data_IF_716535018063
#
_entry.id   IF_716535018063
#
_cell.length_a   1.000
_cell.length_b   1.000
_cell.length_c   1.000
_cell.angle_alpha   90.00
_cell.angle_beta   90.00
_cell.angle_gamma   90.00
#
_symmetry.space_group_name_H-M   'P 1'
#
loop_
_entity.id
_entity.type
_entity.pdbx_description
1 polymer ?
#
# COMPACT_ATOMS: atom_id res chain seq x y z
N UNK A 1 8.55 -5.02 -32.39
CA UNK A 1 7.83 -3.70 -31.58
C UNK A 1 8.58 -3.69 -30.34
N UNK A 2 8.16 -2.52 -30.43
CA UNK A 2 8.20 -1.66 -28.89
C UNK A 2 7.89 -1.26 -28.35
N UNK A 3 7.71 -1.51 -27.28
CA UNK A 3 6.33 -0.58 -26.38
C UNK A 3 6.44 0.61 -25.82
N UNK A 4 5.31 1.13 -25.81
CA UNK A 4 5.03 2.52 -25.50
C UNK A 4 5.05 2.96 -24.55
N UNK A 5 6.48 2.98 -23.66
CA UNK A 5 6.45 3.30 -22.15
C UNK A 5 5.38 5.32 -21.89
N UNK A 6 4.62 5.27 -21.71
CA UNK A 6 3.77 6.34 -21.43
C UNK A 6 4.59 7.26 -20.93
N UNK A 7 5.37 8.24 -21.38
CA UNK A 7 6.23 9.84 -21.13
C UNK A 7 5.53 10.39 -20.78
N UNK A 8 5.42 10.68 -19.20
CA UNK A 8 4.42 11.91 -18.96
C UNK A 8 5.30 12.79 -18.60
N UNK A 9 4.86 14.06 -19.33
CA UNK A 9 5.59 15.12 -19.58
C UNK A 9 5.65 16.16 -18.12
N UNK A 10 6.71 15.30 -16.76
CA UNK A 10 7.43 16.18 -15.08
C UNK A 10 7.45 17.42 -15.91
N UNK A 11 6.49 18.49 -16.64
CA UNK A 11 6.80 20.20 -16.07
C UNK A 11 5.99 20.67 -14.76
N UNK A 12 7.02 21.06 -14.17
CA UNK A 12 6.39 21.53 -13.04
C UNK A 12 6.52 20.93 -11.56
N UNK A 13 7.31 19.54 -11.26
CA UNK A 13 7.98 19.65 -9.95
C UNK A 13 8.46 20.88 -9.05
N UNK A 14 8.80 22.26 -9.65
CA UNK A 14 9.62 22.95 -8.88
C UNK A 14 9.12 23.86 -7.83
N UNK A 15 7.86 23.35 -7.50
CA UNK A 15 6.85 24.11 -6.27
C UNK A 15 6.04 22.85 -5.34
N UNK A 16 6.77 21.62 -5.60
CA UNK A 16 5.66 20.43 -4.78
C UNK A 16 6.80 20.58 -3.72
N UNK A 17 5.80 20.49 -2.06
CA UNK A 17 6.55 20.24 -1.12
C UNK A 17 7.39 18.39 -0.77
N UNK A 18 8.78 18.79 -0.25
CA UNK A 18 9.39 18.01 -0.01
C UNK A 18 8.83 16.37 0.95
N UNK A 19 7.63 17.24 1.85
CA UNK A 19 7.65 16.54 2.85
C UNK A 19 5.58 16.84 2.67
N UNK A 20 4.67 15.63 2.66
CA UNK A 20 2.94 15.86 2.84
C UNK A 20 2.73 16.49 4.33
N UNK A 21 1.70 17.83 4.59
CA UNK A 21 1.37 17.70 5.54
C UNK A 21 0.91 16.54 6.32
N UNK A 22 0.90 16.51 7.50
CA UNK A 22 0.98 15.89 8.37
C UNK A 22 -0.70 15.21 8.50
N UNK A 23 -1.61 15.95 8.76
CA UNK A 23 -2.93 15.54 8.02
C UNK A 23 -2.95 14.81 7.01
N UNK A 24 -2.13 14.82 5.95
CA UNK A 24 -2.39 14.30 4.56
C UNK A 24 -1.70 12.73 4.53
N UNK A 25 -0.54 12.81 5.59
CA UNK A 25 -0.04 11.53 6.10
C UNK A 25 -1.09 10.72 7.02
N UNK A 26 -1.74 11.39 7.81
CA UNK A 26 -2.32 10.48 8.45
C UNK A 26 -3.72 9.81 7.66
N UNK A 27 -4.34 11.02 6.60
CA UNK A 27 -5.44 10.72 5.89
C UNK A 27 -4.57 9.27 4.91
N UNK A 28 -3.50 9.19 4.69
CA UNK A 28 -3.10 7.75 3.80
C UNK A 28 -2.04 6.59 4.72
N UNK A 29 -1.91 7.15 6.00
CA UNK A 29 -1.48 6.18 6.82
C UNK A 29 -2.60 4.96 7.56
N UNK A 30 -2.45 3.76 8.16
CA UNK A 30 -3.01 2.44 8.78
C UNK A 30 -2.15 2.22 9.70
N UNK A 31 -2.77 2.15 10.79
CA UNK A 31 -2.38 1.16 11.98
C UNK A 31 -2.43 -0.17 12.02
N UNK A 32 -1.98 -1.63 11.97
CA UNK A 32 -1.85 -2.35 12.17
C UNK A 32 -1.38 -3.46 13.07
N UNK A 33 -1.88 -3.96 13.40
CA UNK A 33 -1.36 -5.02 14.64
C UNK A 33 -1.16 -6.38 14.24
N UNK A 34 0.30 -7.00 14.38
CA UNK A 34 1.12 -7.82 14.03
C UNK A 34 1.59 -8.54 14.78
N UNK A 35 1.93 -9.93 14.71
CA UNK A 35 2.63 -10.80 15.75
C UNK A 35 3.91 -9.71 16.16
N UNK A 36 4.78 -9.02 15.00
CA UNK A 36 5.98 -8.35 15.22
C UNK A 36 5.82 -6.96 16.15
N UNK A 37 4.54 -6.70 16.80
CA UNK A 37 4.17 -5.04 16.78
C UNK A 37 2.87 -4.84 16.07
N UNK A 38 3.27 -3.05 16.54
CA UNK A 38 2.44 -2.24 15.59
C UNK A 38 3.14 -1.59 14.56
N UNK A 39 2.26 -1.96 13.59
CA UNK A 39 2.93 -1.15 12.08
C UNK A 39 1.88 -0.41 11.60
N UNK A 40 2.77 1.26 11.38
CA UNK A 40 1.94 2.43 10.54
C UNK A 40 2.78 2.14 9.62
N UNK A 41 1.52 1.89 8.54
CA UNK A 41 2.19 1.68 6.87
C UNK A 41 0.83 2.76 6.32
N UNK A 42 0.94 2.60 5.03
CA UNK A 42 0.15 3.03 3.66
C UNK A 42 -0.88 2.06 3.62
N UNK A 43 -1.74 2.91 3.74
CA UNK A 43 -3.03 2.24 3.19
C UNK A 43 -3.60 2.19 1.68
N UNK A 44 -4.52 1.35 1.36
CA UNK A 44 -4.75 1.31 -0.16
C UNK A 44 -5.35 2.69 -0.52
N UNK A 45 -4.56 3.26 -1.10
CA UNK A 45 -5.00 4.35 -1.65
C UNK A 45 -5.76 4.84 -2.70
N UNK A 46 -5.94 3.88 -4.02
CA UNK A 46 -6.73 3.92 -4.47
C UNK A 46 -8.32 3.18 -4.47
N UNK A 47 -8.66 3.97 -4.44
CA UNK A 47 -10.16 3.56 -4.37
C UNK A 47 -11.24 2.74 -5.36
N UNK A 48 -11.75 1.66 -4.83
CA UNK A 48 -12.62 0.84 -6.00
C UNK A 48 -13.67 0.86 -5.34
N UNK A 49 -14.88 1.02 -6.96
CA UNK A 49 -16.28 1.39 -6.45
C UNK A 49 -16.91 0.17 -5.97
N UNK A 50 -16.73 -1.15 -6.28
CA UNK A 50 -17.26 -2.34 -6.20
C UNK A 50 -16.70 -3.16 -5.11
N UNK A 51 -15.15 -3.01 -5.29
CA UNK A 51 -14.43 -4.14 -4.35
C UNK A 51 -13.27 -3.74 -3.95
N UNK A 52 -14.03 -2.91 -2.27
CA UNK A 52 -13.00 -1.88 -1.83
C UNK A 52 -11.41 -2.08 -1.39
N UNK A 53 -10.24 -1.83 -1.62
CA UNK A 53 -8.74 -2.38 -1.60
C UNK A 53 -8.80 -2.73 -0.05
N UNK A 54 -7.79 -3.90 0.44
CA UNK A 54 -7.88 -3.81 1.87
C UNK A 54 -6.71 -4.95 2.07
N UNK A 55 -5.91 -4.53 3.18
CA UNK A 55 -4.95 -5.59 3.43
C UNK A 55 -5.70 -6.28 4.48
N UNK A 56 -6.08 -7.53 4.22
CA UNK A 56 -6.14 -8.93 5.70
C UNK A 56 -5.25 -9.35 6.59
N UNK A 57 -3.72 -9.72 5.97
CA UNK A 57 -2.95 -10.46 6.52
C UNK A 57 -2.29 -8.98 7.16
N UNK A 58 -1.64 -9.06 8.17
CA UNK A 58 -0.69 -8.30 8.63
C UNK A 58 1.32 -8.85 8.05
N UNK A 59 1.57 -7.91 8.16
CA UNK A 59 3.07 -8.10 8.22
C UNK A 59 3.68 -9.15 9.76
N UNK A 60 4.17 -10.43 9.23
CA UNK A 60 4.86 -11.43 9.68
C UNK A 60 6.39 -11.68 9.40
N UNK A 61 6.83 -12.03 10.78
CA UNK A 61 8.27 -12.34 10.32
C UNK A 61 8.62 -13.70 9.30
N UNK A 62 9.83 -14.07 9.06
CA UNK A 62 10.17 -14.70 8.53
C UNK A 62 9.96 -16.23 8.75
N UNK A 63 9.12 -17.09 8.39
CA UNK A 63 8.73 -18.70 8.77
C UNK A 63 7.41 -18.51 9.92
N UNK A 64 6.68 -17.10 9.64
CA UNK A 64 5.43 -17.58 10.34
C UNK A 64 4.67 -18.36 10.07
N UNK A 65 4.26 -18.62 8.76
CA UNK A 65 3.25 -19.59 8.11
C UNK A 65 3.80 -20.51 7.81
N UNK A 66 3.01 -21.80 7.71
CA UNK A 66 3.67 -23.14 7.40
C UNK A 66 4.03 -22.88 6.00
N UNK A 67 4.24 -24.08 5.67
CA UNK A 67 4.84 -23.91 4.09
C UNK A 67 3.52 -24.42 3.53
N UNK A 68 2.30 -24.45 3.42
CA UNK A 68 1.16 -24.70 2.72
C UNK A 68 0.17 -23.77 1.71
N UNK A 69 0.41 -24.57 1.03
CA UNK A 69 -1.28 -23.42 -0.14
C UNK A 69 -2.70 -23.53 0.63
N UNK A 70 -3.35 -22.49 0.97
CA UNK A 70 -4.14 -22.27 1.37
C UNK A 70 -5.14 -22.19 0.89
N UNK A 71 -6.40 -23.75 1.34
CA UNK A 71 -7.56 -23.43 0.19
C UNK A 71 -7.81 -22.32 -0.49
N UNK A 72 -7.84 -22.66 -1.76
CA UNK A 72 -9.03 -21.51 -2.44
C UNK A 72 -10.40 -21.25 -1.86
N UNK A 73 -10.37 -19.59 -1.41
CA UNK A 73 -11.71 -19.60 -0.98
C UNK A 73 -12.94 -19.80 -2.02
N UNK A 74 -13.96 -20.55 -1.66
CA UNK A 74 -15.45 -20.17 -2.07
C UNK A 74 -16.07 -19.18 -2.27
#
# INVERSE_FOLDING_TARGET
>A
MHAHRGRGRQTGLTSVSAELPQAELDALLMETVSPVGQARHLRPVVQLSETPGGWSRPPAPLGYHAAEWPPRGS
#
